data_IF_133343998573
#
_entry.id   IF_133343998573
#
_cell.length_a   1.000
_cell.length_b   1.000
_cell.length_c   1.000
_cell.angle_alpha   90.00
_cell.angle_beta   90.00
_cell.angle_gamma   90.00
#
_symmetry.space_group_name_H-M   'P 1'
#
loop_
_entity.id
_entity.type
_entity.pdbx_description
1 polymer ?
#
# COMPACT_ATOMS: atom_id res chain seq x y z
N UNK A 1 -4.80 21.55 0.45
CA UNK A 1 -5.55 22.19 -0.40
C UNK A 1 -6.44 22.23 -1.83
N UNK A 2 -6.26 23.11 -2.65
CA UNK A 2 -7.65 22.45 -4.33
C UNK A 2 -7.07 21.23 -4.34
N UNK A 3 -5.45 21.15 -4.95
CA UNK A 3 -5.20 19.87 -5.55
C UNK A 3 -5.47 18.20 -4.80
N UNK A 4 -5.62 18.53 -3.55
CA UNK A 4 -5.72 17.44 -2.79
C UNK A 4 -7.33 17.22 -2.72
N UNK A 5 -7.76 17.80 -2.86
CA UNK A 5 -9.39 17.59 -2.56
C UNK A 5 -9.30 17.00 -4.32
N UNK A 6 -9.60 17.70 -5.26
CA UNK A 6 -9.26 17.34 -6.35
C UNK A 6 -8.90 15.70 -7.04
N UNK A 7 -7.37 15.66 -5.83
CA UNK A 7 -7.39 13.76 -6.31
C UNK A 7 -8.17 12.63 -5.42
N UNK A 8 -8.54 13.41 -4.56
CA UNK A 8 -9.43 12.75 -3.65
C UNK A 8 -10.34 12.16 -4.24
N UNK A 9 -11.69 13.16 -5.09
CA UNK A 9 -12.47 13.40 -5.82
C UNK A 9 -12.53 12.64 -6.83
N UNK A 10 -11.48 12.24 -7.77
CA UNK A 10 -10.89 11.90 -8.79
C UNK A 10 -11.01 10.28 -8.61
N UNK A 11 -10.18 10.01 -7.52
CA UNK A 11 -10.20 8.56 -6.79
C UNK A 11 -11.36 7.78 -6.40
N UNK A 12 -12.08 9.03 -5.67
CA UNK A 12 -13.51 8.40 -5.38
C UNK A 12 -14.48 8.07 -6.57
N UNK A 13 -14.18 8.87 -7.59
CA UNK A 13 -14.78 8.60 -8.58
C UNK A 13 -14.66 7.50 -9.68
N UNK A 14 -13.38 6.94 -9.71
CA UNK A 14 -12.60 5.55 -10.14
C UNK A 14 -13.53 4.53 -9.41
N UNK A 15 -13.74 4.42 -8.19
CA UNK A 15 -13.73 3.66 -7.12
C UNK A 15 -15.44 3.32 -7.87
N UNK A 16 -16.00 4.46 -7.61
CA UNK A 16 -17.87 4.51 -7.84
C UNK A 16 -17.98 3.68 -8.92
N UNK A 17 -17.32 3.63 -10.04
CA UNK A 17 -17.58 3.06 -11.51
C UNK A 17 -17.55 1.29 -10.70
N UNK A 18 -17.21 0.86 -10.05
CA UNK A 18 -17.44 -0.77 -9.67
C UNK A 18 -15.95 -1.41 -10.27
N UNK A 19 -15.03 -0.89 -10.66
CA UNK A 19 -14.28 -1.56 -11.60
C UNK A 19 -13.11 -1.65 -10.46
N UNK A 20 -12.02 -2.55 -10.78
CA UNK A 20 -10.63 -2.43 -10.37
C UNK A 20 -10.00 -1.31 -10.48
N UNK A 21 -8.99 -0.75 -9.74
CA UNK A 21 -8.16 0.60 -10.34
C UNK A 21 -6.82 0.08 -10.02
N UNK A 22 -5.94 0.55 -10.92
CA UNK A 22 -4.62 -0.17 -10.43
C UNK A 22 -4.10 1.29 -10.51
N UNK A 23 -3.08 1.59 -9.32
CA UNK A 23 -2.29 2.83 -9.52
C UNK A 23 -0.45 2.43 -9.36
N UNK A 24 0.15 2.80 -10.38
CA UNK A 24 1.52 2.79 -10.60
C UNK A 24 2.13 4.19 -10.46
N UNK A 25 2.90 4.04 -9.47
CA UNK A 25 3.59 5.76 -8.91
C UNK A 25 5.31 4.94 -8.69
N UNK A 26 5.90 5.32 -9.16
CA UNK A 26 7.48 5.91 -8.49
C UNK A 26 7.84 5.63 -7.07
N UNK A 27 8.92 4.74 -7.02
CA UNK A 27 9.08 5.12 -5.60
C UNK A 27 10.35 6.13 -5.12
N UNK A 28 9.83 6.70 -4.36
CA UNK A 28 10.51 7.50 -3.85
C UNK A 28 11.37 7.48 -2.48
N UNK A 29 12.89 7.43 -2.54
CA UNK A 29 13.52 7.46 -1.14
C UNK A 29 13.24 8.43 -0.06
N UNK A 30 12.59 7.72 0.82
CA UNK A 30 12.39 9.43 2.36
C UNK A 30 13.54 9.30 3.09
N UNK A 31 14.09 9.48 3.92
CA UNK A 31 14.97 9.35 4.57
C UNK A 31 14.24 8.68 6.32
N UNK A 32 14.51 8.24 7.13
CA UNK A 32 13.75 7.95 8.66
C UNK A 32 15.26 7.47 9.47
N UNK A 33 15.46 8.83 9.73
CA UNK A 33 16.42 8.39 10.83
C UNK A 33 17.74 7.98 10.05
N UNK A 34 18.52 6.92 10.27
CA UNK A 34 19.71 6.42 9.80
C UNK A 34 19.26 5.54 8.48
N UNK A 35 17.84 5.30 8.24
CA UNK A 35 16.91 4.55 7.50
C UNK A 35 16.44 5.00 6.07
N UNK A 36 16.78 4.85 5.31
CA UNK A 36 15.77 4.69 3.80
C UNK A 36 14.77 4.20 3.79
N UNK A 37 13.97 4.50 3.68
CA UNK A 37 11.60 3.78 3.39
C UNK A 37 11.58 4.16 2.32
N UNK A 38 11.23 3.73 1.36
CA UNK A 38 10.60 3.62 -0.14
C UNK A 38 9.45 3.81 0.10
N UNK A 39 8.86 4.77 -0.56
CA UNK A 39 7.17 5.37 -0.68
C UNK A 39 6.74 5.45 -1.94
N UNK A 40 5.17 5.48 -2.10
CA UNK A 40 4.73 6.09 -3.70
C UNK A 40 5.36 7.89 -3.31
N UNK A 41 5.56 8.38 -4.85
CA UNK A 41 6.09 9.17 -4.95
C UNK A 41 4.82 9.91 -5.54
N UNK A 42 4.10 10.68 -4.35
CA UNK A 42 3.00 11.23 -4.21
C UNK A 42 3.01 12.39 -3.67
N UNK A 43 3.02 14.19 -3.91
CA UNK A 43 2.90 14.67 -3.49
C UNK A 43 1.95 15.20 -2.16
N UNK A 44 2.46 15.83 -0.91
CA UNK A 44 1.62 15.98 0.54
C UNK A 44 0.98 14.70 0.82
N UNK A 45 -0.50 15.70 1.20
CA UNK A 45 -1.83 14.62 1.95
C UNK A 45 -2.34 13.03 0.52
N UNK A 46 -1.99 13.44 -0.78
CA UNK A 46 -2.23 12.37 -1.63
C UNK A 46 -1.70 10.67 -0.88
N UNK A 47 -0.76 10.65 -0.94
CA UNK A 47 0.02 9.51 -0.80
C UNK A 47 -0.47 8.84 0.41
N UNK A 48 -1.02 9.34 2.12
CA UNK A 48 -1.74 8.78 2.82
C UNK A 48 -2.99 8.81 2.32
N UNK A 49 -3.78 9.19 1.30
CA UNK A 49 -5.18 9.23 1.06
C UNK A 49 -5.19 7.93 0.57
N UNK A 50 -4.01 7.70 -0.87
CA UNK A 50 -4.18 6.07 -1.50
C UNK A 50 -3.48 5.17 -0.35
N UNK A 51 -2.98 5.24 0.16
CA UNK A 51 -2.35 4.41 1.06
C UNK A 51 -3.90 3.63 2.09
N UNK A 52 -4.34 4.67 2.40
CA UNK A 52 -5.69 4.51 3.41
C UNK A 52 -7.15 3.34 2.57
N UNK A 53 -6.53 4.15 1.15
CA UNK A 53 -8.02 3.56 0.72
C UNK A 53 -7.74 2.24 -0.22
N UNK A 54 -6.24 1.64 -0.60
CA UNK A 54 -5.87 0.98 -1.17
C UNK A 54 -5.96 -0.34 -0.57
N UNK A 55 -6.91 -1.59 -0.82
CA UNK A 55 -6.72 -2.85 -0.72
C UNK A 55 -5.60 -3.54 -0.34
N UNK A 56 -4.42 -3.36 -1.48
CA UNK A 56 -3.34 -3.66 -1.38
C UNK A 56 -2.65 -2.94 -2.16
N UNK A 57 -1.56 -3.17 -1.71
CA UNK A 57 0.39 -1.82 -2.19
C UNK A 57 1.41 -2.97 -2.15
N UNK A 58 1.73 -3.36 -3.24
CA UNK A 58 3.03 -3.84 -3.63
C UNK A 58 4.14 -2.76 -3.76
N UNK A 59 5.04 -3.26 -3.05
CA UNK A 59 6.26 -2.49 -3.86
C UNK A 59 7.11 -3.60 -4.70
N UNK A 60 7.34 -3.03 -5.79
CA UNK A 60 8.16 -3.41 -6.64
C UNK A 60 9.64 -3.06 -7.44
N UNK A 61 10.78 -4.22 -6.86
CA UNK A 61 11.57 -4.20 -6.92
C UNK A 61 12.51 -5.72 -7.69
N UNK A 62 13.63 -5.56 -8.28
CA UNK A 62 14.73 -6.38 -8.61
C UNK A 62 15.77 -6.76 -7.51
N UNK A 63 15.40 -8.19 -7.92
CA UNK A 63 16.45 -9.18 -7.01
C UNK A 63 17.45 -9.82 -7.79
N UNK A 64 18.73 -10.02 -7.56
CA UNK A 64 19.57 -10.80 -7.96
C UNK A 64 19.28 -12.64 -7.45
N UNK A 65 19.26 -13.58 -8.26
CA UNK A 65 19.15 -14.75 -7.58
C UNK A 65 20.50 -15.31 -7.56
N UNK A 66 20.03 -16.28 -6.84
CA UNK A 66 21.23 -17.26 -6.73
C UNK A 66 21.58 -17.77 -7.74
N UNK A 67 21.27 -17.64 -9.45
CA UNK A 67 21.98 -18.33 -10.77
C UNK A 67 22.58 -16.54 -10.91
N UNK A 68 23.01 -15.58 -10.32
CA UNK A 68 23.08 -14.51 -10.92
C UNK A 68 22.39 -13.72 -11.98
N UNK A 69 20.87 -14.29 -12.09
CA UNK A 69 20.02 -13.62 -12.71
C UNK A 69 19.25 -12.34 -12.24
N UNK A 70 18.74 -11.29 -12.76
CA UNK A 70 17.94 -10.41 -11.98
C UNK A 70 16.69 -10.64 -12.52
N UNK A 71 15.70 -10.55 -11.43
CA UNK A 71 14.49 -11.03 -11.23
C UNK A 71 13.30 -10.13 -10.62
N UNK A 72 12.25 -9.78 -10.68
CA UNK A 72 11.03 -8.99 -10.29
C UNK A 72 10.70 -10.03 -9.37
N UNK A 73 10.59 -9.11 -8.09
CA UNK A 73 9.64 -9.26 -7.07
C UNK A 73 8.60 -8.19 -6.62
N UNK A 74 7.23 -8.46 -6.46
CA UNK A 74 6.58 -7.50 -5.67
C UNK A 74 6.46 -8.10 -4.07
N UNK A 75 6.62 -7.16 -3.17
CA UNK A 75 6.54 -7.25 -1.81
C UNK A 75 5.43 -6.81 -1.32
N UNK A 76 4.33 -7.31 -0.93
CA UNK A 76 2.98 -6.91 -0.86
C UNK A 76 3.23 -6.70 1.26
N UNK A 77 4.08 -7.57 1.90
CA UNK A 77 4.15 -6.94 3.39
C UNK A 77 4.94 -5.68 3.83
N UNK A 78 4.76 -5.05 4.55
CA UNK A 78 5.17 -3.79 4.92
C UNK A 78 6.64 -4.48 5.71
N UNK A 79 7.55 -3.08 5.48
CA UNK A 79 8.48 -3.51 6.21
C UNK A 79 9.28 -2.20 6.51
N UNK A 80 10.14 -2.25 7.45
CA UNK A 80 10.86 -0.63 7.96
C UNK A 80 11.99 0.21 6.44
N UNK A 81 11.91 -1.10 5.46
CA UNK A 81 12.57 -0.28 4.21
C UNK A 81 11.34 0.11 3.32
N UNK A 82 10.48 -0.26 2.94
CA UNK A 82 9.16 0.01 2.20
C UNK A 82 7.34 0.32 2.85
N UNK A 83 7.07 0.81 1.98
CA UNK A 83 5.58 0.70 2.26
C UNK A 83 4.72 -0.01 1.67
N UNK A 84 4.04 -1.29 2.29
CA UNK A 84 3.07 -2.03 1.39
C UNK A 84 1.96 -2.13 2.37
N UNK A 85 1.17 -3.06 1.36
CA UNK A 85 -0.24 -3.12 2.18
C UNK A 85 -0.78 -4.65 1.74
N UNK A 86 -1.14 -5.66 2.44
CA UNK A 86 -2.20 -6.74 2.11
C UNK A 86 -2.70 -7.38 3.01
N UNK A 87 -4.35 -6.81 2.46
CA UNK A 87 -5.54 -7.36 2.66
C UNK A 87 -6.06 -8.40 1.98
N UNK A 88 -5.58 -8.34 1.05
CA UNK A 88 -5.27 -9.89 -0.04
C UNK A 88 -4.87 -11.29 0.31
N UNK A 89 -4.00 -10.89 1.27
CA UNK A 89 -2.71 -12.08 1.65
C UNK A 89 -2.08 -12.67 0.51
N UNK A 90 -1.55 -11.94 -0.46
CA UNK A 90 -0.82 -12.23 -1.42
C UNK A 90 0.36 -12.53 -1.06
N UNK A 91 0.88 -13.63 -1.79
CA UNK A 91 2.27 -14.03 -1.40
C UNK A 91 2.69 -15.08 -0.23
N UNK A 92 1.53 -15.41 0.58
CA UNK A 92 1.34 -16.12 1.95
C UNK A 92 2.18 -15.64 2.89
N UNK A 93 3.06 -15.97 3.77
CA UNK A 93 3.88 -15.65 5.04
C UNK A 93 4.46 -14.52 4.54
N UNK A 94 5.31 -14.81 3.16
CA UNK A 94 6.85 -14.00 3.03
C UNK A 94 6.09 -12.36 2.63
N UNK A 95 5.28 -12.63 1.99
CA UNK A 95 4.10 -11.42 1.19
C UNK A 95 5.03 -11.13 -0.22
N UNK A 96 5.87 -11.81 -1.03
CA UNK A 96 6.25 -11.71 -2.04
C UNK A 96 5.58 -12.88 -2.99
N UNK A 97 6.02 -12.14 -4.30
CA UNK A 97 5.49 -12.58 -5.29
C UNK A 97 6.37 -12.11 -6.48
N UNK A 98 6.90 -13.30 -7.43
CA UNK A 98 7.53 -13.37 -8.12
C UNK A 98 6.72 -13.02 -9.41
N UNK A 99 7.23 -11.97 -9.99
CA UNK A 99 6.79 -11.73 -11.26
C UNK A 99 7.32 -12.41 -12.36
N UNK A 100 6.39 -13.21 -13.42
CA UNK A 100 6.75 -14.22 -14.51
C UNK A 100 6.71 -13.21 -15.68
N UNK A 101 7.30 -13.90 -16.77
CA UNK A 101 7.62 -13.43 -18.41
C UNK A 101 6.64 -12.82 -18.52
N UNK A 102 5.41 -11.57 -18.65
CA UNK A 102 4.43 -11.00 -18.59
C UNK A 102 4.12 -11.35 -20.41
N UNK A 103 5.04 -11.97 -21.22
CA UNK A 103 4.54 -12.49 -22.25
C UNK A 103 4.10 -13.74 -22.79
N UNK A 104 4.10 -14.36 -21.51
CA UNK A 104 4.07 -15.91 -20.96
C UNK A 104 2.38 -15.80 -20.87
N UNK A 105 2.95 -15.00 -19.61
CA UNK A 105 1.62 -14.81 -18.51
C UNK A 105 0.92 -13.54 -18.53
N UNK A 106 0.15 -13.28 -19.64
CA UNK A 106 -0.32 -11.92 -20.00
C UNK A 106 -1.18 -11.55 -18.52
N UNK A 107 -2.26 -12.29 -18.14
CA UNK A 107 -3.41 -12.19 -16.86
C UNK A 107 -2.65 -12.04 -15.30
N UNK A 108 -1.04 -12.15 -15.50
CA UNK A 108 -0.42 -12.29 -14.19
C UNK A 108 -1.09 -11.08 -13.39
N UNK A 109 -1.37 -10.09 -13.63
CA UNK A 109 -1.96 -8.48 -12.63
C UNK A 109 -3.25 -9.10 -12.61
N UNK A 110 -4.14 -9.34 -13.48
CA UNK A 110 -5.73 -9.96 -13.16
C UNK A 110 -5.60 -10.81 -12.73
N UNK A 111 -4.84 -11.71 -12.31
CA UNK A 111 -5.07 -13.24 -11.44
C UNK A 111 -4.89 -12.78 -10.05
N UNK A 112 -3.76 -11.58 -9.41
CA UNK A 112 -3.54 -11.45 -8.63
C UNK A 112 -4.67 -10.67 -7.68
N UNK A 113 -4.88 -9.63 -8.77
CA UNK A 113 -6.13 -9.09 -8.23
C UNK A 113 -7.61 -9.91 -7.75
N UNK A 114 -7.37 -10.93 -8.25
CA UNK A 114 -8.84 -12.03 -8.57
C UNK A 114 -8.53 -12.83 -7.19
N UNK A 115 -7.24 -12.97 -6.70
CA UNK A 115 -6.75 -13.74 -5.30
C UNK A 115 -6.97 -12.88 -4.16
N UNK A 116 -6.89 -11.46 -4.80
CA UNK A 116 -6.81 -10.63 -3.18
C UNK A 116 -8.27 -10.30 -3.23
N UNK A 117 -9.23 -10.36 -4.18
CA UNK A 117 -10.93 -10.74 -3.67
C UNK A 117 -11.54 -11.47 -3.16
N UNK A 118 -10.62 -12.48 -3.29
CA UNK A 118 -11.21 -14.45 -3.19
C UNK A 118 -11.12 -14.84 -2.11
N UNK A 119 -9.74 -14.15 -1.79
CA UNK A 119 -9.54 -13.99 -0.44
C UNK A 119 -10.33 -12.89 0.76
N UNK A 120 -10.38 -11.60 0.55
CA UNK A 120 -10.99 -11.08 1.28
C UNK A 120 -12.52 -10.93 1.14
N UNK A 121 -12.99 -11.57 0.33
CA UNK A 121 -14.86 -12.27 0.19
C UNK A 121 -14.87 -13.39 1.10
N UNK A 122 -13.61 -14.23 1.69
CA UNK A 122 -13.49 -15.48 2.08
C UNK A 122 -14.13 -14.99 3.96
N UNK A 123 -13.23 -13.71 3.86
CA UNK A 123 -13.18 -13.16 5.52
C UNK A 123 -14.36 -13.42 5.56
N UNK A 124 -14.76 -13.68 7.63
CA UNK A 124 -16.06 -13.72 8.28
C UNK A 124 -15.89 -12.37 8.71
N UNK A 125 -17.25 -11.93 9.31
CA UNK A 125 -17.31 -10.37 9.50
C UNK A 125 -16.46 -10.25 10.92
N UNK A 126 -16.23 -11.07 11.66
CA UNK A 126 -15.20 -11.05 12.84
C UNK A 126 -13.86 -10.63 12.10
N UNK A 127 -13.26 -11.36 11.26
CA UNK A 127 -11.76 -11.26 10.40
C UNK A 127 -12.23 -9.93 9.87
N UNK A 128 -12.74 -9.78 9.47
CA UNK A 128 -13.29 -8.30 8.64
C UNK A 128 -12.93 -7.11 9.46
N UNK A 129 -13.51 -6.96 10.45
CA UNK A 129 -13.55 -5.95 11.55
C UNK A 129 -11.71 -6.15 11.95
N UNK A 130 -11.41 -7.42 12.27
CA UNK A 130 -10.01 -7.70 13.15
C UNK A 130 -8.94 -7.03 11.99
N UNK A 131 -8.82 -7.49 10.81
CA UNK A 131 -8.09 -7.20 9.79
C UNK A 131 -8.72 -5.21 9.47
N UNK A 132 -9.67 -4.54 9.53
CA UNK A 132 -9.63 -3.40 9.36
C UNK A 132 -9.05 -2.56 10.87
N UNK A 133 -9.36 -3.27 11.76
CA UNK A 133 -9.13 -2.29 12.86
C UNK A 133 -7.21 -2.47 13.13
N UNK A 134 -6.88 -3.39 12.51
CA UNK A 134 -5.06 -3.88 12.35
C UNK A 134 -4.71 -2.91 11.12
N UNK A 135 -5.28 -2.63 10.55
CA UNK A 135 -5.10 -1.20 9.49
C UNK A 135 -5.69 -0.26 9.72
N UNK A 136 -6.30 0.44 10.58
CA UNK A 136 -6.85 1.63 10.94
C UNK A 136 -5.17 1.73 12.03
N UNK A 137 -4.69 0.56 13.01
CA UNK A 137 -3.78 0.89 13.70
C UNK A 137 -2.92 1.22 12.81
N UNK A 138 -2.31 0.42 11.73
CA UNK A 138 -0.79 0.43 11.23
C UNK A 138 -0.93 1.72 9.96
N UNK A 139 -2.04 2.60 9.81
CA UNK A 139 -2.75 4.11 8.87
C UNK A 139 -1.77 5.07 9.92
N UNK A 140 -2.50 4.35 11.65
CA UNK A 140 -2.39 5.30 12.50
C UNK A 140 -0.84 5.80 13.04
N UNK A 141 0.05 4.74 13.23
CA UNK A 141 1.38 4.43 13.25
C UNK A 141 2.25 5.16 12.28
N UNK A 142 1.80 4.94 11.27
CA UNK A 142 2.34 5.33 9.95
C UNK A 142 2.07 7.04 9.79
N UNK A 143 1.37 7.51 10.33
CA UNK A 143 0.90 8.82 10.59
C UNK A 143 1.35 9.47 11.45
N UNK A 144 1.53 9.55 12.74
CA UNK A 144 2.65 9.19 13.93
C UNK A 144 3.82 9.57 13.41
N UNK A 145 4.48 8.43 12.82
CA UNK A 145 5.78 8.61 12.45
C UNK A 145 6.25 10.06 11.50
N UNK A 146 5.44 10.18 10.48
CA UNK A 146 4.94 10.94 9.33
C UNK A 146 5.04 12.76 10.19
N UNK A 147 4.41 12.61 11.33
CA UNK A 147 4.13 13.84 12.12
C UNK A 147 5.73 13.99 12.73
N UNK A 148 6.23 13.64 13.42
CA UNK A 148 7.13 13.10 13.93
C UNK A 148 8.39 13.88 12.78
N UNK A 149 8.14 13.71 11.93
CA UNK A 149 9.42 13.73 10.78
C UNK A 149 8.97 15.49 9.82
N UNK A 150 7.98 15.32 10.68
CA UNK A 150 7.01 17.29 9.90
C UNK A 150 7.00 18.17 10.83
N UNK A 151 7.36 17.50 12.62
CA UNK A 151 7.94 18.64 13.34
C UNK A 151 5.52 19.00 13.74
N UNK A 152 4.81 18.34 13.57
CA UNK A 152 3.58 18.41 13.54
C UNK A 152 2.13 17.72 14.30
N UNK A 153 3.26 17.05 15.57
CA UNK A 153 2.66 16.35 16.83
C UNK A 153 1.80 16.72 17.20
N UNK A 154 1.27 18.40 17.11
CA UNK A 154 0.26 18.75 17.56
C UNK A 154 -1.19 18.84 16.80
N UNK A 155 -1.26 18.69 15.21
CA UNK A 155 -2.09 18.73 14.61
C UNK A 155 -2.49 16.92 15.17
N UNK A 156 -2.08 15.83 15.06
CA UNK A 156 -2.39 14.70 15.52
C UNK A 156 -3.08 14.59 16.90
N UNK A 157 -2.63 15.25 17.59
CA UNK A 157 -3.68 15.15 19.13
C UNK A 157 -5.09 15.65 19.20
N UNK A 158 -5.02 16.94 18.27
CA UNK A 158 -5.94 18.20 18.14
C UNK A 158 -7.27 16.85 17.37
N UNK A 159 -6.73 15.54 16.80
CA UNK A 159 -7.71 14.57 16.30
C UNK A 159 -8.06 13.72 16.93
N UNK A 160 -7.28 13.28 17.87
CA UNK A 160 -7.64 12.22 18.66
C UNK A 160 -8.99 13.02 19.92
N UNK A 161 -8.94 14.08 19.96
CA UNK A 161 -9.90 14.39 20.93
C UNK A 161 -11.21 14.97 20.34
N UNK A 162 -11.53 14.32 19.24
CA UNK A 162 -12.67 14.73 18.28
C UNK A 162 -13.54 13.74 18.31
N UNK A 163 -12.75 12.53 18.45
CA UNK A 163 -13.56 11.40 18.37
C UNK A 163 -14.43 10.71 19.83
#
# INVERSE_FOLDING_TARGET
GLANQTFKQYINTLISLGKDVVFIAHASEDQNGDQIIYRPDLGGKNRNELYRIADVMGYLTTVTTGEGKNARVINFKPSPTHHAKNSGALGGETGEVWVPDLKAHPTFLADLITQAKDHINTLTPAQLAAAKAQEELENWKQSCEEAEHAGDLNQLTESLDKE
#
